data_IF_965329402338
#
_entry.id   IF_965329402338
#
_cell.length_a   1.000
_cell.length_b   1.000
_cell.length_c   1.000
_cell.angle_alpha   90.00
_cell.angle_beta   90.00
_cell.angle_gamma   90.00
#
_symmetry.space_group_name_H-M   'P 1'
#
loop_
_entity.id
_entity.type
_entity.pdbx_description
1 polymer ?
#
# COMPACT_ATOMS: atom_id res chain seq x y z
N UNK A 1 -27.40 10.12 20.60
CA UNK A 1 -28.14 9.04 20.37
C UNK A 1 -29.31 9.95 19.95
N UNK A 2 -29.73 9.53 18.73
CA UNK A 2 -31.26 9.76 18.38
C UNK A 2 -31.64 11.18 17.41
N UNK A 3 -30.92 12.26 17.39
CA UNK A 3 -31.70 13.41 17.20
C UNK A 3 -31.33 12.88 15.16
N UNK A 4 -32.49 13.05 14.32
CA UNK A 4 -32.88 12.99 13.52
C UNK A 4 -32.14 14.49 12.57
N UNK A 5 -31.51 14.62 11.72
CA UNK A 5 -30.80 15.58 11.47
C UNK A 5 -31.92 16.19 10.11
N UNK A 6 -33.02 15.42 9.80
CA UNK A 6 -34.20 15.28 8.19
C UNK A 6 -34.77 16.92 9.16
N UNK A 7 -34.74 17.78 8.66
CA UNK A 7 -35.57 18.80 8.98
C UNK A 7 -35.16 20.22 8.93
N UNK A 8 -33.60 19.95 9.43
CA UNK A 8 -32.71 20.85 9.95
C UNK A 8 -32.05 21.83 8.71
N UNK A 9 -31.40 22.89 9.25
CA UNK A 9 -30.87 24.02 8.09
C UNK A 9 -29.28 24.09 8.16
N UNK A 10 -28.80 23.88 6.71
CA UNK A 10 -27.40 23.58 6.72
C UNK A 10 -26.96 24.74 5.75
N UNK A 11 -26.07 25.49 6.21
CA UNK A 11 -25.75 26.26 5.09
C UNK A 11 -24.55 25.85 3.92
N UNK A 12 -24.97 25.93 2.95
CA UNK A 12 -23.81 24.99 1.28
C UNK A 12 -22.29 26.08 1.69
N UNK A 13 -21.54 25.27 1.05
CA UNK A 13 -20.33 25.93 0.89
C UNK A 13 -20.27 26.40 -0.58
N UNK A 14 -21.36 26.21 -1.08
CA UNK A 14 -21.06 26.48 -2.43
C UNK A 14 -21.43 28.03 -2.84
N UNK A 15 -22.59 28.60 -2.19
CA UNK A 15 -23.47 30.00 -1.94
C UNK A 15 -23.74 30.64 -0.61
N UNK A 16 -23.26 30.21 0.24
CA UNK A 16 -23.88 30.65 1.44
C UNK A 16 -25.61 30.37 2.09
N UNK A 17 -26.06 29.53 0.77
CA UNK A 17 -27.51 29.63 0.84
C UNK A 17 -28.15 28.47 1.79
N UNK A 18 -29.03 28.81 2.57
CA UNK A 18 -29.11 27.75 3.49
C UNK A 18 -30.36 26.58 2.82
N UNK A 19 -30.04 25.20 2.83
CA UNK A 19 -30.84 24.19 2.40
C UNK A 19 -31.52 23.65 3.56
N UNK A 20 -32.51 22.94 3.25
CA UNK A 20 -33.24 21.99 4.61
C UNK A 20 -32.72 20.72 3.82
N UNK A 21 -32.51 19.59 5.04
CA UNK A 21 -32.12 18.74 4.93
C UNK A 21 -33.46 17.41 4.66
N UNK A 22 -33.10 16.81 3.79
CA UNK A 22 -34.95 16.30 3.17
C UNK A 22 -34.71 14.68 3.57
N UNK A 23 -33.20 13.72 3.43
CA UNK A 23 -33.70 12.56 3.75
C UNK A 23 -31.70 12.47 4.06
N UNK A 24 -31.54 11.47 5.58
CA UNK A 24 -30.47 11.06 5.60
C UNK A 24 -30.51 10.01 5.11
N UNK A 25 -28.92 9.32 3.86
CA UNK A 25 -28.77 8.33 3.43
C UNK A 25 -27.97 7.66 4.15
N UNK A 26 -27.77 6.23 3.81
CA UNK A 26 -26.68 5.33 4.86
C UNK A 26 -24.93 6.04 4.06
N UNK A 27 -24.51 5.51 4.65
CA UNK A 27 -22.46 6.01 4.61
C UNK A 27 -22.37 5.11 3.57
N UNK A 28 -21.56 6.30 2.11
CA UNK A 28 -21.87 6.02 0.93
C UNK A 28 -20.16 6.02 0.59
N UNK A 29 -19.45 5.13 -0.08
CA UNK A 29 -18.21 5.33 -0.09
C UNK A 29 -18.11 5.89 -1.72
N UNK A 30 -17.29 6.99 -1.67
CA UNK A 30 -17.32 8.03 -2.87
C UNK A 30 -16.17 7.23 -4.09
N UNK A 31 -14.90 6.65 -3.10
CA UNK A 31 -14.15 5.46 -4.32
C UNK A 31 -13.84 4.06 -2.97
N UNK A 32 -12.90 3.47 -3.44
CA UNK A 32 -12.87 2.41 -2.90
C UNK A 32 -11.94 2.44 -1.58
N UNK A 33 -10.90 3.09 -1.86
CA UNK A 33 -10.26 3.70 -1.39
C UNK A 33 -10.19 4.63 0.08
N UNK A 34 -11.32 4.86 0.08
CA UNK A 34 -11.61 6.29 0.98
C UNK A 34 -12.62 5.45 1.92
N UNK A 35 -12.36 6.25 3.52
CA UNK A 35 -13.02 6.06 4.53
C UNK A 35 -14.27 6.58 3.90
N UNK A 36 -15.48 5.95 4.92
CA UNK A 36 -16.77 6.92 4.65
C UNK A 36 -16.64 8.60 4.57
N UNK A 37 -16.80 8.99 3.46
CA UNK A 37 -16.71 10.51 3.81
C UNK A 37 -17.91 11.38 3.84
N UNK A 38 -18.10 12.79 5.05
CA UNK A 38 -19.62 13.15 4.97
C UNK A 38 -19.66 13.50 3.69
N UNK A 39 -20.79 13.53 2.83
CA UNK A 39 -20.99 14.11 1.48
C UNK A 39 -22.40 14.50 2.13
N UNK A 40 -22.72 15.61 1.11
CA UNK A 40 -24.01 16.36 1.11
C UNK A 40 -24.67 16.36 -0.44
N UNK A 41 -25.41 15.59 -0.81
CA UNK A 41 -25.92 15.62 -1.51
C UNK A 41 -27.22 16.69 -1.95
N UNK A 42 -26.80 17.51 -3.14
CA UNK A 42 -27.63 18.38 -3.37
C UNK A 42 -28.65 17.92 -4.84
N UNK A 43 -29.72 18.10 -4.75
CA UNK A 43 -30.81 17.59 -6.03
C UNK A 43 -30.19 18.59 -6.99
N UNK A 44 -30.28 17.96 -8.61
CA UNK A 44 -29.89 19.01 -9.52
C UNK A 44 -31.12 19.56 -10.15
N UNK A 45 -31.32 21.08 -9.59
CA UNK A 45 -32.59 21.52 -10.22
C UNK A 45 -31.98 22.15 -11.71
N UNK A 46 -32.58 21.53 -12.57
CA UNK A 46 -32.75 22.41 -13.59
C UNK A 46 -33.26 23.99 -14.28
N UNK A 47 -33.66 24.42 -13.03
CA UNK A 47 -34.47 25.84 -13.24
C UNK A 47 -34.00 26.85 -13.90
N UNK A 48 -34.69 27.68 -14.46
CA UNK A 48 -33.79 28.61 -15.54
C UNK A 48 -33.56 29.94 -15.11
N UNK A 49 -33.11 29.86 -13.56
CA UNK A 49 -32.80 31.26 -13.05
C UNK A 49 -31.98 30.79 -12.31
N UNK A 50 -30.43 29.85 -12.37
CA UNK A 50 -29.48 29.71 -11.87
C UNK A 50 -28.65 28.57 -12.98
N UNK A 51 -27.64 29.35 -13.72
CA UNK A 51 -26.56 29.19 -14.52
C UNK A 51 -26.09 27.98 -14.33
N UNK A 52 -25.47 26.82 -15.44
CA UNK A 52 -25.20 26.01 -15.19
C UNK A 52 -23.75 25.80 -14.85
N UNK A 53 -23.03 27.26 -14.93
CA UNK A 53 -21.47 27.74 -14.82
C UNK A 53 -21.51 27.86 -13.16
N UNK A 54 -22.69 27.87 -12.33
CA UNK A 54 -22.09 27.77 -11.03
C UNK A 54 -21.74 25.88 -10.44
N UNK A 55 -21.82 25.40 -11.07
CA UNK A 55 -20.87 24.48 -10.82
C UNK A 55 -19.79 24.32 -11.19
N UNK A 56 -18.56 24.05 -10.12
CA UNK A 56 -17.44 24.44 -9.86
C UNK A 56 -16.82 23.19 -10.93
N UNK A 57 -17.40 21.87 -11.38
CA UNK A 57 -17.09 20.92 -12.38
C UNK A 57 -17.60 21.27 -13.79
N UNK A 58 -16.76 20.90 -14.85
CA UNK A 58 -17.06 21.59 -15.69
C UNK A 58 -17.69 20.67 -16.45
N UNK A 59 -17.59 19.07 -15.93
CA UNK A 59 -18.29 17.84 -16.15
C UNK A 59 -19.13 16.91 -15.84
N UNK A 60 -20.55 16.87 -16.37
CA UNK A 60 -21.42 16.42 -15.68
C UNK A 60 -21.26 14.34 -15.68
N UNK A 61 -20.72 13.91 -15.07
CA UNK A 61 -21.49 12.58 -15.01
C UNK A 61 -22.58 11.91 -14.74
N UNK A 62 -22.92 10.88 -16.02
CA UNK A 62 -24.40 10.48 -15.64
C UNK A 62 -24.06 9.12 -15.78
N UNK A 63 -24.32 8.14 -14.67
CA UNK A 63 -24.24 6.40 -14.51
C UNK A 63 -25.71 5.74 -14.63
N UNK A 64 -25.45 5.11 -15.76
CA UNK A 64 -26.69 4.63 -16.74
C UNK A 64 -26.66 3.32 -16.60
N UNK A 65 -27.57 2.55 -15.52
CA UNK A 65 -27.47 0.91 -15.43
C UNK A 65 -28.43 0.16 -16.93
N UNK A 66 -27.38 -0.45 -17.11
CA UNK A 66 -28.11 -1.29 -18.77
C UNK A 66 -29.04 -3.00 -18.49
N UNK A 67 -29.38 -3.46 -18.68
CA UNK A 67 -29.80 -4.74 -18.80
C UNK A 67 -28.73 -5.75 -18.55
N UNK A 68 -28.37 -6.71 -18.20
CA UNK A 68 -27.50 -7.38 -18.68
C UNK A 68 -27.29 -8.60 -19.96
N UNK A 69 -28.42 -8.73 -20.64
CA UNK A 69 -28.94 -8.89 -21.55
C UNK A 69 -28.19 -8.12 -22.97
N UNK A 70 -27.69 -6.93 -22.50
CA UNK A 70 -27.66 -5.59 -23.82
C UNK A 70 -26.41 -5.14 -23.26
N UNK A 71 -25.54 -5.65 -22.06
CA UNK A 71 -24.40 -5.03 -21.72
C UNK A 71 -22.97 -5.86 -22.81
N UNK A 72 -23.15 -5.05 -23.37
CA UNK A 72 -21.83 -5.68 -24.51
C UNK A 72 -21.40 -4.14 -25.36
N UNK A 73 -20.03 -4.76 -25.75
CA UNK A 73 -19.35 -3.60 -26.75
C UNK A 73 -20.02 -3.03 -27.58
N UNK A 74 -21.42 -3.62 -28.26
CA UNK A 74 -22.19 -3.29 -29.73
C UNK A 74 -23.24 -2.24 -29.05
N UNK A 75 -23.56 -2.11 -27.73
CA UNK A 75 -24.54 -1.30 -27.09
C UNK A 75 -23.69 -0.07 -27.11
N UNK A 76 -22.25 0.05 -26.25
CA UNK A 76 -21.44 1.44 -26.08
C UNK A 76 -21.51 1.98 -27.30
N UNK A 77 -21.01 1.08 -28.59
CA UNK A 77 -20.55 1.94 -29.57
C UNK A 77 -21.93 2.56 -30.28
N UNK A 78 -23.00 1.90 -30.55
CA UNK A 78 -24.58 2.29 -30.74
C UNK A 78 -25.21 3.94 -30.09
N UNK A 79 -24.98 3.60 -28.57
CA UNK A 79 -25.29 4.38 -27.33
C UNK A 79 -24.50 5.45 -27.71
N UNK A 80 -23.08 5.79 -27.43
CA UNK A 80 -22.09 6.65 -28.00
C UNK A 80 -22.63 7.17 -29.24
N UNK A 81 -22.98 6.81 -30.17
CA UNK A 81 -23.00 7.52 -31.81
C UNK A 81 -24.22 8.08 -31.83
N UNK A 82 -25.36 7.71 -31.27
CA UNK A 82 -26.87 7.91 -31.08
C UNK A 82 -26.65 9.32 -30.04
N UNK A 83 -25.97 8.87 -28.77
CA UNK A 83 -25.80 10.14 -28.04
C UNK A 83 -25.07 11.11 -28.29
N UNK A 84 -24.05 10.96 -29.02
CA UNK A 84 -22.84 12.33 -29.62
C UNK A 84 -24.01 13.14 -30.77
N UNK A 85 -25.01 12.70 -31.31
CA UNK A 85 -26.09 13.33 -32.10
C UNK A 85 -26.64 14.15 -31.43
N UNK A 86 -27.61 13.85 -30.20
CA UNK A 86 -28.28 14.31 -29.90
C UNK A 86 -27.52 15.09 -28.44
N UNK A 87 -26.69 14.75 -27.68
CA UNK A 87 -26.07 16.01 -27.16
C UNK A 87 -25.03 17.20 -27.33
N UNK A 88 -25.70 17.17 -28.68
CA UNK A 88 -24.45 18.22 -29.46
C UNK A 88 -25.60 19.34 -29.27
N UNK A 89 -26.07 19.97 -27.89
CA UNK A 89 -26.89 21.18 -27.81
C UNK A 89 -26.13 22.38 -27.44
N UNK A 90 -25.83 23.41 -28.36
CA UNK A 90 -25.09 24.32 -27.48
C UNK A 90 -23.91 24.31 -27.21
N UNK A 91 -23.14 24.32 -26.31
CA UNK A 91 -21.67 23.97 -25.47
C UNK A 91 -21.59 22.60 -24.74
N UNK A 92 -22.71 22.16 -25.06
CA UNK A 92 -22.86 20.67 -24.09
C UNK A 92 -22.07 19.37 -25.24
N UNK A 93 -21.08 18.57 -25.02
CA UNK A 93 -20.87 17.28 -26.05
C UNK A 93 -20.89 16.13 -25.14
N UNK A 94 -20.88 15.70 -25.52
CA UNK A 94 -20.76 13.98 -25.03
C UNK A 94 -18.83 13.99 -25.25
N UNK A 95 -18.53 13.90 -23.89
CA UNK A 95 -16.80 13.91 -23.64
C UNK A 95 -16.13 12.22 -23.71
N UNK A 96 -16.47 11.61 -23.07
CA UNK A 96 -16.83 10.29 -22.67
C UNK A 96 -17.87 9.37 -22.45
N UNK A 97 -17.66 7.95 -22.99
CA UNK A 97 -18.76 7.22 -22.57
C UNK A 97 -17.90 5.54 -22.46
N UNK A 98 -17.43 5.31 -21.80
CA UNK A 98 -17.24 3.61 -20.92
C UNK A 98 -18.33 2.79 -20.02
N UNK A 99 -17.63 1.71 -19.89
CA UNK A 99 -17.79 0.93 -18.87
C UNK A 99 -17.57 1.19 -17.61
N UNK A 100 -18.18 1.22 -16.56
CA UNK A 100 -18.38 0.99 -15.71
C UNK A 100 -17.23 0.81 -14.87
N UNK A 101 -16.84 -0.08 -15.52
CA UNK A 101 -15.41 -1.93 -14.98
C UNK A 101 -14.40 -0.86 -15.61
N UNK A 102 -14.19 0.14 -16.79
CA UNK A 102 -12.92 0.47 -17.41
C UNK A 102 -12.83 1.42 -16.45
N UNK A 103 -13.72 2.47 -15.95
CA UNK A 103 -13.17 3.52 -15.28
C UNK A 103 -12.52 3.00 -14.26
N UNK A 104 -13.70 1.87 -13.67
CA UNK A 104 -12.97 1.61 -11.97
C UNK A 104 -11.19 1.07 -12.59
N UNK A 105 -11.03 0.26 -13.62
CA UNK A 105 -9.58 0.12 -13.66
C UNK A 105 -8.53 1.07 -13.98
N UNK A 106 -9.12 2.37 -14.72
CA UNK A 106 -8.57 3.60 -14.63
C UNK A 106 -8.18 4.13 -13.43
N UNK A 107 -9.05 3.85 -12.13
CA UNK A 107 -9.05 4.80 -11.17
C UNK A 107 -7.83 3.93 -10.26
N UNK A 108 -7.79 2.81 -10.66
CA UNK A 108 -6.80 1.81 -9.70
C UNK A 108 -5.42 1.66 -10.52
N UNK A 109 -4.93 2.00 -11.45
CA UNK A 109 -3.61 2.46 -12.40
C UNK A 109 -2.84 3.04 -11.53
N UNK A 110 -3.39 4.26 -10.76
CA UNK A 110 -2.09 5.31 -10.05
C UNK A 110 -2.03 4.37 -8.64
N UNK A 111 -3.32 3.32 -7.81
CA UNK A 111 -2.41 3.06 -6.40
C UNK A 111 -1.64 1.79 -7.20
N UNK A 112 -2.26 0.98 -7.99
CA UNK A 112 -1.42 -0.10 -8.20
C UNK A 112 -0.20 -0.33 -8.84
N UNK A 113 0.20 1.21 -9.60
CA UNK A 113 1.79 1.95 -10.09
C UNK A 113 2.50 2.01 -8.59
N UNK A 114 1.89 2.86 -7.79
CA UNK A 114 2.65 3.36 -6.64
C UNK A 114 2.91 1.62 -5.75
N UNK A 115 2.39 0.77 -5.72
CA UNK A 115 2.21 -0.65 -5.15
C UNK A 115 3.25 -0.70 -5.65
N UNK A 116 3.57 -1.35 -7.33
CA UNK A 116 4.88 -1.97 -7.60
C UNK A 116 5.97 -0.95 -7.20
N UNK A 117 5.82 0.09 -7.28
CA UNK A 117 6.62 1.31 -7.19
C UNK A 117 7.68 0.91 -5.90
N UNK A 118 6.32 1.38 -4.65
CA UNK A 118 7.32 0.87 -3.45
C UNK A 118 7.41 -0.65 -3.26
N UNK A 119 7.07 -1.56 -3.70
CA UNK A 119 7.67 -2.64 -3.74
C UNK A 119 9.16 -2.86 -4.65
N UNK A 120 8.96 -2.29 -5.52
CA UNK A 120 10.62 -2.48 -6.10
C UNK A 120 11.65 -1.87 -5.19
N UNK A 121 11.37 -0.81 -4.15
CA UNK A 121 11.94 -0.01 -3.72
C UNK A 121 12.27 -1.14 -1.80
N UNK A 122 11.19 -1.42 -1.92
CA UNK A 122 11.47 -2.59 -0.59
C UNK A 122 12.45 -3.44 -1.15
N UNK A 123 11.82 -4.49 -2.15
CA UNK A 123 13.04 -5.18 -3.05
C UNK A 123 14.40 -4.98 -3.19
N UNK A 124 14.76 -3.99 -3.60
CA UNK A 124 16.02 -3.30 -3.26
C UNK A 124 16.87 -3.39 -2.22
N UNK A 125 16.11 -2.35 -0.70
CA UNK A 125 16.57 -2.35 0.01
C UNK A 125 17.05 -3.85 0.69
N UNK A 126 16.01 -4.69 0.55
CA UNK A 126 16.18 -6.15 1.14
C UNK A 126 17.37 -6.83 0.55
N UNK A 127 17.68 -6.31 -0.85
CA UNK A 127 18.79 -7.49 -1.45
C UNK A 127 19.91 -6.52 -1.13
N UNK A 128 19.92 -5.08 -0.54
CA UNK A 128 21.34 -4.29 0.00
C UNK A 128 21.50 -5.27 1.54
N UNK A 129 20.32 -5.20 2.11
CA UNK A 129 20.40 -6.00 3.75
C UNK A 129 20.75 -7.06 3.54
N UNK A 130 20.43 -8.33 2.81
CA UNK A 130 21.42 -9.11 2.55
C UNK A 130 22.33 -9.40 2.20
N UNK A 131 22.81 -8.81 1.20
CA UNK A 131 24.40 -8.70 0.75
C UNK A 131 25.21 -8.09 2.13
N UNK A 132 24.60 -7.25 2.68
CA UNK A 132 25.78 -6.76 3.86
C UNK A 132 26.23 -7.78 5.11
N UNK A 133 24.74 -8.26 5.02
CA UNK A 133 24.68 -8.94 6.41
C UNK A 133 25.63 -10.27 6.01
N UNK A 134 25.25 -10.59 4.56
CA UNK A 134 26.07 -11.90 3.87
C UNK A 134 28.02 -11.74 3.99
N UNK A 135 28.04 -10.35 3.58
CA UNK A 135 29.60 -9.86 3.21
C UNK A 135 30.11 -9.77 5.16
N UNK A 136 29.66 -9.43 6.07
CA UNK A 136 29.59 -9.45 7.69
C UNK A 136 29.72 -10.61 7.96
N UNK A 137 28.80 -11.58 7.54
CA UNK A 137 29.28 -12.73 8.35
C UNK A 137 30.27 -13.69 7.47
N UNK A 138 30.41 -13.49 6.46
CA UNK A 138 31.73 -14.00 5.69
C UNK A 138 32.80 -13.94 6.30
N UNK A 139 33.10 -12.23 6.30
CA UNK A 139 33.80 -11.43 7.02
C UNK A 139 34.44 -12.89 8.66
N UNK A 140 33.58 -12.17 9.28
CA UNK A 140 33.69 -12.53 10.77
C UNK A 140 33.83 -14.47 10.52
N UNK A 141 33.14 -15.05 9.89
CA UNK A 141 33.33 -15.92 10.17
C UNK A 141 34.76 -16.86 9.20
N UNK A 142 35.73 -15.82 8.35
CA UNK A 142 37.22 -16.49 8.29
C UNK A 142 37.82 -15.82 9.45
N UNK A 143 37.48 -14.67 9.83
CA UNK A 143 38.16 -13.97 11.40
C UNK A 143 38.33 -15.65 12.48
N UNK A 144 37.24 -16.19 12.52
CA UNK A 144 37.36 -16.57 13.55
C UNK A 144 37.36 -18.19 13.08
N UNK A 145 38.16 -18.57 12.00
CA UNK A 145 38.18 -19.64 11.44
C UNK A 145 38.66 -21.00 12.57
N UNK A 146 40.01 -20.16 13.25
CA UNK A 146 40.67 -20.80 14.34
C UNK A 146 39.61 -21.75 14.88
N UNK A 147 39.50 -20.32 15.79
CA UNK A 147 37.85 -21.05 16.79
C UNK A 147 36.79 -21.63 16.83
N UNK A 148 36.28 -21.71 15.40
CA UNK A 148 34.90 -22.49 15.17
C UNK A 148 35.73 -23.58 14.81
N UNK A 149 36.86 -23.82 14.21
CA UNK A 149 37.76 -25.62 14.18
C UNK A 149 38.03 -25.96 15.59
N UNK A 150 39.03 -25.56 16.52
CA UNK A 150 38.45 -25.54 17.74
C UNK A 150 37.36 -26.42 18.72
N UNK A 151 36.26 -25.62 18.69
CA UNK A 151 35.08 -25.93 18.62
C UNK A 151 34.59 -27.15 18.24
N UNK A 152 34.81 -27.36 17.11
CA UNK A 152 34.30 -28.62 16.54
C UNK A 152 35.50 -29.92 16.42
N UNK A 153 36.87 -29.55 16.55
CA UNK A 153 37.88 -30.84 17.70
C UNK A 153 37.54 -30.93 18.29
N UNK A 154 37.16 -29.61 19.67
CA UNK A 154 36.13 -30.86 20.75
C UNK A 154 35.04 -31.44 21.18
N UNK A 155 34.42 -31.59 19.55
CA UNK A 155 33.06 -32.14 19.74
C UNK A 155 31.83 -31.40 19.70
N UNK A 156 32.23 -30.39 19.22
CA UNK A 156 31.03 -28.99 19.51
C UNK A 156 30.39 -29.26 18.09
N UNK A 157 28.91 -29.92 18.25
CA UNK A 157 27.92 -30.31 16.78
C UNK A 157 27.78 -29.03 15.87
N UNK A 158 28.00 -29.14 14.45
CA UNK A 158 27.42 -28.32 13.57
C UNK A 158 26.20 -27.50 13.32
N UNK A 159 25.19 -28.11 13.99
CA UNK A 159 24.46 -27.26 14.42
C UNK A 159 24.24 -26.42 15.20
N UNK A 160 25.16 -26.85 16.57
CA UNK A 160 25.14 -25.47 17.42
C UNK A 160 25.91 -24.42 16.87
N UNK A 161 27.28 -24.58 16.05
CA UNK A 161 27.56 -23.59 15.53
C UNK A 161 26.53 -22.83 14.60
N UNK A 162 26.10 -23.40 13.78
CA UNK A 162 24.67 -22.48 12.63
C UNK A 162 23.71 -21.67 14.13
N UNK A 163 23.22 -22.92 15.05
CA UNK A 163 22.68 -21.67 16.19
C UNK A 163 23.05 -20.32 16.48
N UNK A 164 24.55 -20.71 16.68
CA UNK A 164 25.45 -19.71 17.22
C UNK A 164 25.43 -18.17 16.63
N UNK A 165 25.74 -18.69 15.44
CA UNK A 165 25.84 -17.38 14.19
C UNK A 165 24.38 -16.58 14.05
N UNK A 166 23.51 -17.97 14.23
CA UNK A 166 21.82 -17.14 13.81
C UNK A 166 21.73 -16.32 14.65
N UNK A 167 21.40 -16.37 15.92
CA UNK A 167 21.53 -16.43 17.09
C UNK A 167 22.15 -14.39 17.42
N UNK A 168 23.54 -14.60 16.71
CA UNK A 168 23.92 -13.29 16.80
C UNK A 168 23.46 -12.57 15.81
N UNK A 169 23.13 -12.72 14.18
CA UNK A 169 22.35 -12.41 13.66
C UNK A 169 21.10 -11.56 13.93
N UNK A 170 20.00 -12.87 14.46
CA UNK A 170 18.90 -12.29 15.01
C UNK A 170 18.92 -11.21 16.28
N UNK A 171 19.88 -11.06 17.02
CA UNK A 171 19.97 -9.60 18.25
C UNK A 171 20.34 -9.30 17.63
N UNK A 172 21.23 -8.90 16.59
CA UNK A 172 21.80 -7.56 15.73
C UNK A 172 20.91 -6.68 14.90
N UNK A 173 19.94 -8.06 14.59
CA UNK A 173 19.30 -7.02 13.64
C UNK A 173 17.87 -6.26 14.89
N UNK A 174 17.77 -6.93 16.02
CA UNK A 174 16.60 -6.82 16.44
C UNK A 174 17.02 -5.60 17.03
N UNK A 175 18.25 -5.44 17.94
CA UNK A 175 18.74 -4.30 17.90
C UNK A 175 18.53 -3.23 16.96
N UNK A 176 18.92 -3.32 15.88
CA UNK A 176 18.77 -2.28 14.40
C UNK A 176 17.21 -2.19 14.50
N UNK A 177 16.38 -3.02 14.72
CA UNK A 177 14.82 -2.91 14.36
C UNK A 177 14.30 -1.76 15.34
N UNK A 178 14.81 -1.62 16.50
CA UNK A 178 14.26 -1.01 17.37
C UNK A 178 14.05 0.70 17.04
N UNK A 179 15.39 1.19 16.83
CA UNK A 179 15.16 2.69 16.34
C UNK A 179 14.36 2.78 15.05
N UNK A 180 14.32 2.00 13.95
CA UNK A 180 13.40 1.98 12.94
C UNK A 180 12.17 1.81 13.27
N UNK A 181 12.08 1.19 13.97
CA UNK A 181 10.58 1.12 14.36
C UNK A 181 10.07 2.38 14.83
N UNK A 182 11.02 3.35 15.43
CA UNK A 182 10.19 4.72 15.82
C UNK A 182 10.61 5.53 15.14
N UNK A 183 11.60 5.80 13.85
CA UNK A 183 11.46 6.84 12.59
C UNK A 183 10.43 6.41 12.10
N UNK A 184 9.90 4.85 11.72
CA UNK A 184 8.18 4.50 10.73
C UNK A 184 7.34 5.06 11.21
N UNK A 185 7.09 4.94 13.00
CA UNK A 185 6.28 5.50 13.79
C UNK A 185 6.03 7.17 13.43
N UNK A 186 6.82 7.93 13.66
CA UNK A 186 6.82 9.36 13.08
C UNK A 186 6.44 9.67 12.04
N UNK A 187 7.27 8.51 10.61
CA UNK A 187 6.54 9.22 9.45
C UNK A 187 5.36 8.46 9.14
N UNK A 188 4.76 7.56 9.92
CA UNK A 188 3.08 7.23 9.89
C UNK A 188 2.38 8.20 10.54
N UNK A 189 2.82 8.80 11.37
CA UNK A 189 1.96 10.09 12.15
C UNK A 189 2.14 11.16 11.39
N UNK A 190 2.96 11.03 10.72
CA UNK A 190 3.24 12.95 10.06
C UNK A 190 2.62 12.44 8.45
N UNK A 191 2.65 11.50 8.65
CA UNK A 191 0.83 11.44 6.90
C UNK A 191 1.98 11.75 5.88
N UNK A 192 3.67 11.75 5.80
CA UNK A 192 4.32 12.23 4.93
C UNK A 192 4.32 11.07 3.58
N UNK A 193 3.99 10.21 3.84
CA UNK A 193 3.63 9.27 2.58
C UNK A 193 3.03 8.63 1.62
N UNK A 194 1.82 8.96 2.20
CA UNK A 194 0.92 8.97 1.17
C UNK A 194 -0.27 10.14 0.50
N UNK A 195 -0.37 10.38 0.10
CA UNK A 195 -1.38 10.46 -0.98
C UNK A 195 -3.08 10.27 -1.12
N UNK A 196 -3.02 9.22 -0.35
CA UNK A 196 -4.32 8.37 0.15
C UNK A 196 -4.87 8.85 1.45
N UNK A 197 -6.29 8.85 1.97
CA UNK A 197 -6.61 9.50 3.13
C UNK A 197 -6.88 8.05 3.76
N UNK A 198 -5.36 7.19 3.94
CA UNK A 198 -5.69 6.29 5.03
C UNK A 198 -5.49 6.36 6.25
N UNK A 199 -6.26 6.21 7.18
CA UNK A 199 -6.98 6.57 8.19
C UNK A 199 -5.34 5.63 9.31
N UNK A 200 -4.36 6.40 9.86
CA UNK A 200 -3.20 5.31 10.55
C UNK A 200 -3.92 4.87 11.98
N UNK A 201 -3.86 3.28 11.38
CA UNK A 201 -4.62 2.52 12.53
C UNK A 201 -3.59 1.74 12.77
N UNK A 202 -3.39 1.91 14.10
CA UNK A 202 -2.69 0.95 15.08
C UNK A 202 -2.24 -0.77 14.76
N UNK A 203 -3.43 -1.40 14.42
CA UNK A 203 -3.65 -3.09 13.91
C UNK A 203 -2.73 -2.73 12.62
N UNK A 204 -2.86 -1.96 11.68
CA UNK A 204 -2.37 -1.63 10.47
C UNK A 204 -0.67 -1.84 10.38
N UNK A 205 -0.19 -1.15 11.54
CA UNK A 205 1.14 -0.25 12.17
C UNK A 205 1.64 -1.83 12.79
N UNK A 206 1.11 -2.33 13.91
CA UNK A 206 2.04 -3.10 14.63
C UNK A 206 1.88 -4.87 13.21
N UNK A 207 0.81 -4.80 12.59
CA UNK A 207 0.90 -6.21 11.53
C UNK A 207 2.09 -5.83 10.32
N UNK A 208 2.27 -4.77 9.64
CA UNK A 208 3.28 -4.28 9.03
C UNK A 208 4.50 -4.66 9.55
N UNK A 209 4.86 -3.54 10.97
CA UNK A 209 5.88 -4.35 11.75
C UNK A 209 6.24 -5.80 11.75
N UNK A 210 4.92 -6.58 12.60
CA UNK A 210 5.15 -7.87 12.49
C UNK A 210 5.81 -8.73 11.19
N UNK A 211 5.15 -8.31 10.14
CA UNK A 211 5.41 -8.97 8.53
C UNK A 211 6.80 -8.78 8.22
N UNK A 212 7.14 -7.44 8.35
CA UNK A 212 8.70 -6.58 8.42
C UNK A 212 9.84 -7.57 9.01
N UNK A 213 9.59 -7.47 10.03
CA UNK A 213 10.27 -8.43 11.24
C UNK A 213 10.49 -9.87 10.74
N UNK A 214 9.40 -10.77 10.58
CA UNK A 214 9.74 -11.63 10.26
C UNK A 214 10.51 -11.67 8.58
N UNK A 215 10.05 -11.47 7.72
CA UNK A 215 10.73 -11.06 6.21
C UNK A 215 12.35 -10.59 6.57
N UNK A 216 12.91 -9.88 7.33
CA UNK A 216 14.41 -9.54 8.08
C UNK A 216 14.58 -10.54 8.65
N UNK A 217 14.08 -11.28 9.22
CA UNK A 217 14.65 -12.67 10.24
C UNK A 217 14.81 -13.73 9.46
N UNK A 218 14.09 -13.70 7.78
CA UNK A 218 14.14 -14.77 6.82
C UNK A 218 15.15 -14.31 6.06
N UNK A 219 15.64 -13.16 5.93
CA UNK A 219 16.84 -12.49 5.29
C UNK A 219 17.86 -12.75 5.65
N UNK A 220 18.03 -12.64 6.98
CA UNK A 220 19.52 -13.49 7.64
C UNK A 220 19.84 -14.38 7.75
N UNK A 221 18.52 -15.19 7.90
CA UNK A 221 18.70 -16.79 7.84
C UNK A 221 19.04 -17.18 6.61
N UNK A 222 18.82 -16.30 5.45
CA UNK A 222 19.66 -16.75 4.13
C UNK A 222 20.73 -16.67 4.11
N UNK A 223 20.92 -15.38 4.51
CA UNK A 223 22.44 -14.74 4.85
C UNK A 223 23.36 -15.37 5.04
N UNK A 224 22.94 -15.99 6.63
CA UNK A 224 24.19 -16.52 7.21
C UNK A 224 24.55 -17.71 6.84
N UNK A 225 23.88 -18.77 6.39
CA UNK A 225 23.43 -19.65 5.85
C UNK A 225 24.35 -20.40 5.18
N UNK A 226 25.15 -19.53 4.45
CA UNK A 226 25.88 -19.89 3.43
C UNK A 226 27.34 -19.72 4.19
N UNK A 227 28.00 -18.68 4.57
CA UNK A 227 29.05 -18.67 5.88
C UNK A 227 29.07 -19.82 6.40
N UNK A 228 27.77 -20.13 6.98
CA UNK A 228 27.74 -21.36 8.42
C UNK A 228 27.47 -22.44 7.73
N UNK A 229 27.59 -22.72 6.28
CA UNK A 229 27.65 -24.24 5.57
C UNK A 229 29.11 -24.48 5.08
N UNK A 230 29.81 -23.18 4.91
CA UNK A 230 31.38 -22.97 4.55
C UNK A 230 32.09 -23.21 6.04
N UNK A 231 32.05 -22.67 6.92
CA UNK A 231 32.40 -22.83 8.66
C UNK A 231 32.42 -24.30 8.65
N UNK A 232 31.44 -25.53 8.45
CA UNK A 232 31.20 -26.52 8.53
C UNK A 232 32.01 -27.49 8.09
N UNK A 233 32.75 -26.88 6.83
CA UNK A 233 33.02 -27.73 6.01
C UNK A 233 34.61 -27.95 6.39
N UNK A 234 35.32 -27.10 7.07
CA UNK A 234 36.26 -26.78 7.62
C UNK A 234 37.14 -28.13 8.42
N UNK A 235 38.20 -28.79 8.05
CA UNK A 235 38.67 -29.55 8.40
C UNK A 235 39.64 -29.08 9.44
N UNK A 236 39.47 -29.97 11.04
CA UNK A 236 40.40 -29.88 11.96
C UNK A 236 41.80 -29.51 12.08
N UNK A 237 42.82 -30.43 10.69
CA UNK A 237 43.77 -30.86 10.85
C UNK A 237 43.85 -29.10 10.16
N UNK A 238 43.13 -28.95 9.05
CA UNK A 238 43.21 -27.21 8.33
C UNK A 238 43.86 -26.25 9.15
N UNK A 239 42.52 -25.92 10.00
CA UNK A 239 42.66 -24.99 11.02
C UNK A 239 43.78 -24.40 11.97
N UNK A 240 44.00 -25.74 12.23
CA UNK A 240 45.21 -25.71 13.14
C UNK A 240 46.48 -25.59 12.47
N UNK A 241 46.98 -25.83 11.21
CA UNK A 241 48.20 -25.77 10.28
C UNK A 241 48.27 -24.01 9.93
N UNK A 242 47.02 -23.22 9.52
CA UNK A 242 47.45 -21.61 9.37
C UNK A 242 47.89 -20.87 10.59
N UNK A 243 48.52 -21.13 11.95
CA UNK A 243 49.30 -20.77 12.28
C UNK A 243 51.04 -20.69 12.02
#
# INVERSE_FOLDING_TARGET
PGLSAVGEWVKTTLNGDSVRIAAVCENQKYNEFTSHQRATYIPLHFTQKRPFYYLEAPYLGVYIRVYPDSDGDDFIRRFRKDMREQLMIGNFYLEDMRPMTDFRNEQLKEPRNDLYTYLSVAVFFLLNAFLAVLGTFWFRTQQRRSELGLRVALGGSRVSLCRLLWGEGVVLLTLAFIPAIVVAANLGLAEIVSDYPVEFTLFRFVAGIFITYLLLVFTVFLAVWIPARQAMKIQPAEALREE
#
